data_IF_819880849171
#
_entry.id   IF_819880849171
#
_cell.length_a   1.000
_cell.length_b   1.000
_cell.length_c   1.000
_cell.angle_alpha   90.00
_cell.angle_beta   90.00
_cell.angle_gamma   90.00
#
_symmetry.space_group_name_H-M   'P 1'
#
loop_
_entity.id
_entity.type
_entity.pdbx_description
1 polymer ?
#
# COMPACT_ATOMS: atom_id res chain seq x y z
N UNK A 1 -2.01 -23.04 20.45
CA UNK A 1 -1.76 -21.52 20.00
C UNK A 1 -3.30 -21.34 18.90
N UNK A 2 -4.84 -20.44 19.35
CA UNK A 2 -5.61 -20.54 19.12
C UNK A 2 -6.51 -19.35 18.41
N UNK A 3 -6.92 -18.63 17.57
CA UNK A 3 -7.55 -16.72 17.37
C UNK A 3 -8.36 -16.40 18.18
N UNK A 4 -8.48 -15.89 18.90
CA UNK A 4 -9.10 -15.65 20.09
C UNK A 4 -9.92 -13.86 20.23
N UNK A 5 -9.39 -12.85 19.14
CA UNK A 5 -10.08 -12.30 18.65
C UNK A 5 -9.16 -10.78 17.61
N UNK A 6 -9.83 -10.42 16.73
CA UNK A 6 -9.70 -9.93 15.86
C UNK A 6 -9.73 -8.19 16.18
N UNK A 7 -9.04 -7.41 16.39
CA UNK A 7 -9.28 -5.46 16.52
C UNK A 7 -8.88 -4.79 15.76
N UNK A 8 -9.88 -4.30 14.70
CA UNK A 8 -9.37 -2.85 13.86
C UNK A 8 -9.17 -1.95 14.54
N UNK A 9 -8.08 -1.17 14.40
CA UNK A 9 -8.12 0.17 14.60
C UNK A 9 -7.97 1.26 13.47
N UNK A 10 -8.46 2.14 13.23
CA UNK A 10 -8.39 3.50 12.60
C UNK A 10 -7.69 4.34 12.94
N UNK A 11 -6.72 4.89 12.20
CA UNK A 11 -5.74 5.79 12.65
C UNK A 11 -5.17 6.58 11.54
N UNK A 12 -5.55 7.97 11.78
CA UNK A 12 -4.95 9.08 10.53
C UNK A 12 -3.49 9.13 11.24
N UNK A 13 -2.75 8.96 9.45
CA UNK A 13 -1.27 8.95 9.25
C UNK A 13 -1.07 9.66 8.34
N UNK A 14 -0.39 11.13 8.38
CA UNK A 14 -0.58 12.01 7.75
C UNK A 14 -1.27 12.33 6.74
N UNK A 15 -1.81 12.42 5.72
CA UNK A 15 -3.12 13.02 4.53
C UNK A 15 -4.05 11.57 4.62
N UNK A 16 -3.72 9.92 4.89
CA UNK A 16 -4.72 9.19 4.38
C UNK A 16 -5.10 8.53 5.99
N UNK A 17 -5.92 8.09 6.67
CA UNK A 17 -6.38 7.06 7.05
C UNK A 17 -5.64 5.62 6.72
N UNK A 18 -5.66 4.63 7.82
CA UNK A 18 -5.44 3.67 7.97
C UNK A 18 -5.86 2.46 8.99
N UNK A 19 -6.40 1.42 8.42
CA UNK A 19 -7.05 0.57 9.16
C UNK A 19 -5.72 -1.02 9.51
N UNK A 20 -5.69 -0.76 10.84
CA UNK A 20 -4.66 -1.97 11.09
C UNK A 20 -5.73 -3.08 11.22
N UNK A 21 -5.00 -4.30 11.56
CA UNK A 21 -5.61 -5.55 12.11
C UNK A 21 -4.69 -6.02 12.83
N UNK A 22 -5.40 -6.19 14.48
CA UNK A 22 -4.76 -7.21 15.76
C UNK A 22 -5.68 -8.00 15.21
N UNK A 23 -4.40 -9.39 15.31
CA UNK A 23 -4.66 -10.86 15.69
C UNK A 23 -4.70 -11.44 16.86
N UNK A 24 -5.17 -11.71 17.63
CA UNK A 24 -4.80 -12.27 19.27
C UNK A 24 -4.91 -13.56 19.20
N UNK A 25 -4.53 -14.41 20.02
CA UNK A 25 -3.96 -15.48 20.44
C UNK A 25 -4.21 -15.80 21.90
N UNK A 26 -4.77 -17.44 22.02
CA UNK A 26 -4.64 -17.76 23.70
C UNK A 26 -3.44 -18.24 24.31
N UNK A 27 -2.11 -18.06 23.63
CA UNK A 27 -0.79 -17.84 23.92
C UNK A 27 -0.43 -16.34 24.60
N UNK A 28 -0.70 -15.45 23.87
CA UNK A 28 -0.37 -14.09 24.34
C UNK A 28 0.37 -13.69 22.68
N UNK A 29 0.72 -14.33 22.14
CA UNK A 29 1.42 -13.94 21.04
C UNK A 29 0.03 -13.45 20.03
N UNK A 30 0.27 -12.24 19.32
CA UNK A 30 -0.03 -11.73 18.41
C UNK A 30 0.16 -11.03 16.97
N UNK A 31 -0.28 -10.66 16.26
CA UNK A 31 0.04 -10.17 15.06
C UNK A 31 -0.88 -9.01 14.51
N UNK A 32 0.04 -8.21 13.76
CA UNK A 32 -0.83 -7.26 13.06
C UNK A 32 -0.31 -7.10 10.96
N UNK A 33 -1.48 -6.66 10.63
CA UNK A 33 -1.69 -6.55 9.75
C UNK A 33 -2.43 -5.37 9.16
N UNK A 34 -1.88 -4.72 8.12
CA UNK A 34 -2.77 -3.48 7.22
C UNK A 34 -3.54 -4.25 6.38
N UNK A 35 -4.60 -3.09 6.49
CA UNK A 35 -5.77 -3.50 5.41
C UNK A 35 -5.87 -1.98 4.81
N UNK A 36 -5.24 -2.22 3.48
CA UNK A 36 -4.86 -1.15 2.82
C UNK A 36 -6.20 -0.81 1.58
N UNK A 37 -7.03 0.19 2.20
CA UNK A 37 -8.35 0.01 1.07
C UNK A 37 -8.48 2.31 1.02
N UNK A 38 -8.20 2.21 0.25
CA UNK A 38 -8.11 4.03 -0.08
C UNK A 38 -9.37 4.36 -0.19
N UNK A 39 -10.11 4.77 0.91
CA UNK A 39 -11.16 5.34 1.00
C UNK A 39 -12.52 4.66 1.83
N UNK A 40 -12.62 4.00 2.05
CA UNK A 40 -13.61 3.08 2.57
C UNK A 40 -13.11 2.00 4.01
N UNK A 41 -12.40 2.67 4.51
CA UNK A 41 -11.78 2.14 6.03
C UNK A 41 -12.50 1.76 6.55
N UNK A 42 -13.46 2.79 7.47
CA UNK A 42 -14.44 2.48 8.11
C UNK A 42 -15.37 1.29 7.82
N UNK A 43 -15.20 0.97 6.80
CA UNK A 43 -16.27 -0.60 6.29
C UNK A 43 -14.67 -1.87 6.34
N UNK A 44 -13.62 -1.57 7.02
CA UNK A 44 -12.78 -2.79 7.36
C UNK A 44 -13.16 -3.33 8.85
N UNK A 45 -14.02 -2.88 9.67
CA UNK A 45 -14.21 -3.34 10.67
C UNK A 45 -15.32 -4.68 10.87
N UNK A 46 -16.33 -4.09 9.85
CA UNK A 46 -17.40 -5.06 10.18
C UNK A 46 -17.25 -6.46 9.20
N UNK A 47 -16.02 -6.57 8.56
CA UNK A 47 -15.74 -7.06 7.46
C UNK A 47 -14.78 -8.20 7.94
N UNK A 48 -13.79 -7.49 8.92
CA UNK A 48 -12.74 -7.86 10.13
C UNK A 48 -13.66 -8.65 10.97
N UNK A 49 -14.98 -8.27 11.57
CA UNK A 49 -15.40 -9.06 12.43
C UNK A 49 -15.96 -10.11 11.86
N UNK A 50 -16.73 -10.27 10.83
CA UNK A 50 -17.44 -11.10 10.24
C UNK A 50 -15.80 -12.62 9.53
N UNK A 51 -14.94 -12.01 9.40
CA UNK A 51 -13.50 -13.00 9.18
C UNK A 51 -13.32 -13.57 10.34
N UNK A 52 -13.01 -13.09 11.38
CA UNK A 52 -13.59 -13.65 13.03
C UNK A 52 -14.05 -14.49 13.27
N UNK A 53 -15.67 -14.67 12.73
CA UNK A 53 -16.26 -15.69 12.85
C UNK A 53 -15.66 -16.65 12.29
N UNK A 54 -15.12 -16.83 11.27
CA UNK A 54 -15.51 -17.81 10.33
C UNK A 54 -13.63 -18.60 11.21
N UNK A 55 -12.91 -18.00 11.40
CA UNK A 55 -11.62 -17.81 12.15
C UNK A 55 -11.20 -18.57 13.26
N UNK A 56 -12.20 -17.79 14.32
CA UNK A 56 -12.35 -18.37 15.56
C UNK A 56 -12.05 -19.64 16.06
N UNK A 57 -10.54 -19.66 17.05
CA UNK A 57 -10.46 -21.34 17.56
C UNK A 57 -9.07 -22.03 16.73
N UNK A 58 -9.45 -21.41 15.05
CA UNK A 58 -8.52 -21.60 14.55
C UNK A 58 -6.74 -21.78 15.41
N UNK A 59 -5.85 -22.37 14.63
CA UNK A 59 -4.38 -22.42 14.47
C UNK A 59 -3.93 -21.48 13.70
N UNK A 60 -3.52 -20.52 13.98
CA UNK A 60 -3.11 -18.93 13.76
C UNK A 60 -1.69 -19.31 12.06
N UNK A 61 -0.93 -20.52 12.39
CA UNK A 61 0.01 -21.23 11.50
C UNK A 61 -0.47 -22.04 10.40
N UNK A 62 -1.47 -21.86 10.50
CA UNK A 62 -2.15 -23.02 9.62
C UNK A 62 -2.36 -22.35 8.38
N UNK A 63 -1.95 -21.09 8.02
CA UNK A 63 -1.96 -19.52 7.01
C UNK A 63 -2.70 -20.10 6.15
N UNK A 64 -2.25 -21.07 5.01
CA UNK A 64 -2.41 -21.38 3.92
C UNK A 64 -4.30 -22.08 4.20
N UNK A 65 -4.74 -22.79 4.95
CA UNK A 65 -5.75 -23.39 5.33
C UNK A 65 -6.77 -22.46 5.94
N UNK A 66 -6.17 -21.09 6.28
CA UNK A 66 -7.25 -20.06 6.97
C UNK A 66 -7.20 -19.38 4.93
N UNK A 67 -6.21 -18.70 4.70
CA UNK A 67 -6.35 -18.55 3.26
C UNK A 67 -7.25 -18.95 2.77
N UNK A 68 -7.70 -20.24 2.40
CA UNK A 68 -8.00 -21.20 1.76
C UNK A 68 -9.18 -20.89 2.13
N UNK A 69 -9.92 -20.99 3.30
CA UNK A 69 -11.10 -21.11 3.87
C UNK A 69 -11.60 -19.21 3.86
N UNK A 70 -10.92 -18.98 4.07
CA UNK A 70 -11.56 -17.20 3.82
C UNK A 70 -11.99 -17.13 2.11
N UNK A 71 -11.09 -17.88 1.23
CA UNK A 71 -11.43 -16.93 -0.44
C UNK A 71 -12.69 -18.24 -0.42
N UNK A 72 -12.74 -19.63 0.24
CA UNK A 72 -13.81 -20.50 -0.83
C UNK A 72 -15.76 -19.89 0.34
N UNK A 73 -15.38 -19.39 1.67
CA UNK A 73 -16.50 -19.28 2.36
C UNK A 73 -17.04 -18.04 1.62
N UNK A 74 -16.83 -16.84 0.94
CA UNK A 74 -17.34 -16.01 -0.13
C UNK A 74 -18.09 -16.44 -1.24
N UNK A 75 -18.87 -16.52 -1.25
CA UNK A 75 -20.30 -17.45 -2.25
C UNK A 75 -19.33 -15.80 -3.62
N UNK A 76 -19.30 -15.14 -3.60
CA UNK A 76 -19.10 -14.16 -4.88
C UNK A 76 -17.38 -13.29 -4.28
N UNK A 77 -16.42 -13.05 -5.03
CA UNK A 77 -15.59 -12.35 -4.92
C UNK A 77 -15.64 -10.98 -4.00
N UNK A 78 -14.79 -11.17 -2.25
CA UNK A 78 -15.08 -10.17 -1.88
C UNK A 78 -15.25 -8.74 -1.89
N UNK A 79 -14.70 -7.97 -3.34
CA UNK A 79 -13.98 -6.96 -3.80
C UNK A 79 -12.54 -6.15 -3.25
N UNK A 80 -12.55 -5.17 -3.28
CA UNK A 80 -11.34 -4.61 -2.87
C UNK A 80 -11.39 -4.45 -1.25
N UNK A 81 -12.21 -4.27 -0.68
CA UNK A 81 -12.26 -3.89 1.25
C UNK A 81 -11.90 -5.28 1.84
N UNK A 82 -12.54 -6.32 0.88
CA UNK A 82 -12.77 -7.62 2.11
C UNK A 82 -11.70 -8.14 1.56
N UNK A 83 -10.74 -8.09 -0.07
CA UNK A 83 -9.92 -8.26 -0.24
C UNK A 83 -8.65 -8.02 0.72
N UNK A 84 -8.96 -6.46 0.83
CA UNK A 84 -7.81 -6.12 1.83
C UNK A 84 -7.78 -6.24 3.09
N UNK A 85 -8.82 -6.40 3.48
CA UNK A 85 -9.20 -6.94 5.11
C UNK A 85 -8.45 -8.58 5.64
N UNK A 86 -8.67 -9.37 4.01
CA UNK A 86 -8.33 -10.78 4.00
C UNK A 86 -6.72 -10.60 4.33
N UNK A 87 -6.47 -9.82 3.50
CA UNK A 87 -4.50 -9.83 3.36
C UNK A 87 -4.09 -9.11 4.43
N UNK A 88 -4.97 -8.11 5.16
CA UNK A 88 -4.78 -7.42 6.84
C UNK A 88 -4.51 -9.35 7.57
N UNK A 89 -5.23 -9.71 7.60
CA UNK A 89 -5.39 -10.83 8.93
C UNK A 89 -4.25 -11.89 7.86
N UNK A 90 -3.88 -11.97 6.91
CA UNK A 90 -2.75 -12.98 6.17
C UNK A 90 -1.61 -12.58 6.93
N UNK A 91 -1.17 -11.18 6.63
CA UNK A 91 0.19 -10.44 7.30
C UNK A 91 0.18 -10.85 8.92
N UNK A 92 -1.09 -10.89 9.47
CA UNK A 92 -0.97 -11.22 11.17
C UNK A 92 -0.93 -12.66 11.45
N UNK A 93 -1.32 -12.99 10.47
CA UNK A 93 -0.50 -14.64 10.46
C UNK A 93 0.72 -15.15 10.50
N UNK A 94 1.42 -14.33 9.17
CA UNK A 94 2.81 -14.84 9.05
C UNK A 94 3.33 -13.94 10.11
N UNK A 95 3.04 -12.85 10.81
CA UNK A 95 3.40 -11.91 12.17
C UNK A 95 3.71 -12.71 13.32
N UNK A 96 2.17 -13.58 13.55
CA UNK A 96 2.34 -14.83 14.47
C UNK A 96 3.50 -15.89 14.24
N UNK A 97 3.24 -16.22 13.14
CA UNK A 97 4.19 -17.29 13.04
C UNK A 97 5.60 -17.04 13.21
N UNK A 98 5.88 -15.92 12.57
CA UNK A 98 7.60 -15.59 12.86
C UNK A 98 7.77 -15.78 14.74
N UNK A 99 6.88 -14.61 15.36
CA UNK A 99 7.05 -14.54 16.64
C UNK A 99 6.83 -15.71 17.40
N UNK A 100 6.26 -16.74 16.67
CA UNK A 100 6.17 -18.08 17.82
C UNK A 100 7.25 -18.90 16.98
N UNK A 101 7.77 -18.23 16.06
CA UNK A 101 9.38 -19.21 15.71
C UNK A 101 10.26 -18.64 16.19
N UNK A 102 10.36 -17.38 16.79
CA UNK A 102 11.38 -16.74 17.19
C UNK A 102 12.41 -15.95 16.11
N UNK A 103 11.96 -16.15 14.70
CA UNK A 103 12.47 -15.71 13.36
C UNK A 103 11.60 -14.23 12.72
N UNK A 104 11.97 -13.35 11.89
CA UNK A 104 11.63 -12.56 11.02
C UNK A 104 11.02 -12.96 10.22
N UNK A 105 9.75 -12.84 9.87
CA UNK A 105 8.85 -13.12 8.10
C UNK A 105 9.62 -13.76 6.89
N UNK A 106 10.33 -12.66 7.15
CA UNK A 106 11.74 -12.65 5.64
C UNK A 106 11.83 -14.00 5.87
N UNK A 107 12.63 -14.64 7.02
CA UNK A 107 13.06 -16.25 7.19
C UNK A 107 12.22 -16.82 6.87
N UNK A 108 11.18 -16.87 7.31
CA UNK A 108 9.87 -17.85 6.54
C UNK A 108 9.53 -18.18 4.82
N UNK A 109 9.70 -17.05 4.73
CA UNK A 109 9.41 -16.58 2.91
C UNK A 109 10.53 -17.07 2.31
N UNK A 110 11.87 -17.85 3.09
CA UNK A 110 13.05 -18.24 2.13
C UNK A 110 14.17 -17.41 2.56
N UNK A 111 14.20 -16.32 3.27
CA UNK A 111 15.21 -15.85 3.68
C UNK A 111 15.32 -14.52 2.67
N UNK A 112 16.72 -13.73 2.86
CA UNK A 112 17.16 -12.74 2.58
C UNK A 112 17.39 -12.62 0.93
N UNK A 113 17.29 -11.93 -0.17
CA UNK A 113 17.67 -12.02 -1.31
C UNK A 113 18.99 -10.71 -1.50
N UNK A 114 18.44 -9.72 -0.72
CA UNK A 114 19.43 -8.69 -0.70
C UNK A 114 19.47 -7.69 0.48
N UNK A 115 20.50 -6.80 1.22
CA UNK A 115 20.24 -6.48 2.08
C UNK A 115 19.55 -4.94 2.07
N UNK A 116 19.95 -4.50 1.05
CA UNK A 116 19.30 -2.99 0.96
C UNK A 116 18.36 -3.10 -0.24
N UNK A 117 17.47 -2.13 -0.69
CA UNK A 117 16.31 -2.08 -1.76
C UNK A 117 16.55 -0.78 -2.07
N UNK A 118 16.90 -0.45 -3.13
CA UNK A 118 16.51 0.83 -3.43
C UNK A 118 15.15 1.76 -3.45
N UNK A 119 14.94 2.95 -3.14
CA UNK A 119 13.62 3.32 -3.35
C UNK A 119 13.72 4.62 -3.64
N UNK A 120 12.35 4.86 -3.86
CA UNK A 120 12.39 6.10 -4.54
C UNK A 120 11.39 7.25 -3.88
N UNK A 121 10.86 8.68 -3.54
CA UNK A 121 10.08 9.68 -2.67
C UNK A 121 9.33 10.28 -3.62
N UNK A 122 7.75 9.41 -3.40
CA UNK A 122 6.83 10.69 -3.62
C UNK A 122 7.21 12.11 -3.29
N UNK A 123 6.86 12.53 -4.86
CA UNK A 123 6.78 14.28 -4.61
C UNK A 123 5.95 14.94 -5.52
N UNK A 124 5.43 15.92 -5.07
CA UNK A 124 4.64 17.15 -5.95
C UNK A 124 4.94 18.34 -5.75
N UNK A 125 4.22 18.79 -6.97
CA UNK A 125 4.49 20.42 -7.50
C UNK A 125 4.00 21.10 -8.53
N UNK A 126 3.42 22.16 -8.96
CA UNK A 126 3.11 23.34 -9.03
C UNK A 126 3.63 23.14 -10.93
N UNK A 127 4.79 23.39 -10.93
CA UNK A 127 5.37 23.18 -12.13
C UNK A 127 6.90 22.25 -11.94
N UNK A 128 7.53 22.15 -13.00
CA UNK A 128 8.88 21.53 -13.24
C UNK A 128 10.02 22.11 -12.13
N UNK A 129 9.99 23.21 -12.20
CA UNK A 129 10.98 23.95 -11.37
C UNK A 129 10.43 23.88 -10.25
N UNK A 130 9.73 23.76 -9.40
CA UNK A 130 9.09 23.77 -8.09
C UNK A 130 9.38 22.39 -7.64
N UNK A 131 9.07 21.45 -8.28
CA UNK A 131 9.14 19.79 -8.35
C UNK A 131 10.67 19.95 -7.98
N UNK A 132 11.58 20.26 -8.86
CA UNK A 132 13.14 19.84 -9.20
C UNK A 132 13.63 20.23 -7.75
N UNK A 133 13.13 21.58 -7.13
CA UNK A 133 13.86 22.41 -5.98
C UNK A 133 13.45 21.16 -4.32
N UNK A 134 12.65 20.99 -4.82
CA UNK A 134 12.25 19.77 -3.64
C UNK A 134 12.77 18.76 -3.97
N UNK A 135 12.92 17.74 -5.45
CA UNK A 135 13.94 16.85 -5.10
C UNK A 135 15.29 17.01 -4.87
N UNK A 136 16.08 18.27 -5.08
CA UNK A 136 16.81 18.69 -4.25
C UNK A 136 17.58 18.84 -3.21
N UNK A 137 16.15 19.51 -2.50
CA UNK A 137 15.88 19.10 -0.88
C UNK A 137 16.20 17.69 -0.50
N UNK A 138 15.46 16.92 -1.08
CA UNK A 138 15.54 15.16 -0.86
C UNK A 138 16.82 14.61 -1.00
N UNK A 139 17.48 15.17 -1.29
CA UNK A 139 19.15 14.19 -2.16
C UNK A 139 19.74 15.42 -0.81
N UNK A 140 19.34 16.29 -0.66
CA UNK A 140 20.57 17.06 0.10
C UNK A 140 20.32 15.89 1.67
N UNK A 141 19.21 15.91 1.98
CA UNK A 141 18.57 16.26 3.26
C UNK A 141 19.17 13.80 3.43
N UNK A 142 18.86 13.25 2.85
CA UNK A 142 18.44 12.41 2.64
C UNK A 142 18.72 10.97 1.35
N UNK A 143 19.54 11.89 0.39
CA UNK A 143 20.32 10.83 -0.33
C UNK A 143 19.50 10.28 -1.56
N UNK A 144 18.09 10.76 -1.38
CA UNK A 144 17.30 10.37 -2.90
C UNK A 144 17.44 11.08 -4.36
N UNK A 145 17.48 9.92 -5.32
CA UNK A 145 18.03 10.11 -6.57
C UNK A 145 16.68 9.99 -7.58
N UNK A 146 16.02 8.79 -7.08
CA UNK A 146 14.63 8.58 -7.85
C UNK A 146 13.49 9.02 -7.17
N UNK A 147 12.68 9.49 -7.94
CA UNK A 147 11.23 10.19 -7.48
C UNK A 147 10.14 9.92 -8.23
N UNK A 148 9.05 10.14 -7.83
CA UNK A 148 7.36 9.48 -8.70
C UNK A 148 6.80 10.72 -8.27
N UNK A 149 5.84 11.14 -9.39
CA UNK A 149 4.79 12.46 -9.27
C UNK A 149 3.81 12.13 -10.34
N UNK A 150 2.67 12.90 -10.12
CA UNK A 150 1.49 12.63 -11.04
C UNK A 150 2.00 13.38 -12.33
N UNK A 151 1.50 13.20 -13.37
CA UNK A 151 1.96 14.06 -14.48
C UNK A 151 0.89 15.40 -15.00
N UNK A 152 -0.19 15.33 -14.02
CA UNK A 152 -1.30 15.81 -14.78
C UNK A 152 -0.93 17.21 -13.99
N UNK A 153 -0.68 18.51 -14.36
CA UNK A 153 -0.91 20.16 -14.07
C UNK A 153 -2.53 20.23 -14.35
N UNK A 154 -3.24 19.80 -15.41
CA UNK A 154 -4.20 20.36 -15.91
C UNK A 154 -5.45 18.91 -15.34
N UNK A 155 -7.10 19.47 -15.52
CA UNK A 155 -7.43 18.46 -15.22
C UNK A 155 -7.79 17.29 -16.18
N UNK A 156 -7.24 16.21 -16.35
CA UNK A 156 -7.87 15.50 -16.99
C UNK A 156 -9.03 14.88 -17.64
N UNK A 157 -10.43 15.03 -16.78
CA UNK A 157 -11.42 15.00 -16.91
C UNK A 157 -12.01 16.48 -17.48
N UNK A 158 -11.60 17.26 -17.26
CA UNK A 158 -12.67 18.68 -17.39
C UNK A 158 -11.34 19.94 -18.77
N UNK A 159 -10.11 18.80 -19.05
CA UNK A 159 -9.61 19.67 -20.44
C UNK A 159 -9.33 18.99 -21.36
N UNK A 160 -8.87 19.68 -22.42
CA UNK A 160 -9.07 18.88 -23.69
C UNK A 160 -8.14 18.13 -23.86
N UNK A 161 -7.82 16.94 -24.18
CA UNK A 161 -6.63 15.79 -24.18
C UNK A 161 -5.29 16.34 -24.63
N UNK A 162 -5.69 16.98 -25.88
CA UNK A 162 -4.33 17.33 -26.15
C UNK A 162 -3.50 18.56 -25.48
N UNK A 163 -4.28 19.04 -24.42
CA UNK A 163 -3.67 20.06 -23.84
C UNK A 163 -3.11 19.58 -22.62
N UNK A 164 -3.56 18.54 -21.80
CA UNK A 164 -3.20 17.80 -21.22
C UNK A 164 -2.26 17.03 -21.01
N UNK A 165 -1.87 16.28 -22.73
CA UNK A 165 -0.74 15.53 -23.18
C UNK A 165 0.52 16.76 -23.12
N UNK A 166 -0.03 18.09 -23.99
CA UNK A 166 1.47 18.74 -23.78
C UNK A 166 2.04 19.19 -22.68
N UNK A 167 0.53 19.62 -21.78
CA UNK A 167 1.13 20.73 -20.29
C UNK A 167 2.11 19.33 -19.61
N UNK A 168 1.40 17.89 -19.70
CA UNK A 168 2.36 16.78 -19.18
C UNK A 168 4.02 16.81 -19.84
N UNK A 169 3.91 16.95 -20.79
CA UNK A 169 4.96 16.95 -22.00
C UNK A 169 6.06 17.78 -21.31
N UNK A 170 5.83 19.46 -21.52
CA UNK A 170 6.32 20.54 -20.88
C UNK A 170 6.29 20.08 -19.47
N UNK A 171 5.91 19.88 -18.41
CA UNK A 171 5.85 19.34 -17.50
C UNK A 171 7.12 18.75 -16.85
N UNK A 172 7.33 17.51 -17.54
CA UNK A 172 8.13 16.62 -17.41
C UNK A 172 9.64 17.34 -18.38
N UNK A 173 9.64 18.07 -19.22
CA UNK A 173 10.70 18.62 -19.61
C UNK A 173 11.41 19.60 -19.08
N UNK A 174 10.30 20.68 -17.92
CA UNK A 174 10.73 21.71 -17.00
C UNK A 174 11.70 21.07 -16.29
N UNK A 175 11.01 19.82 -15.46
CA UNK A 175 11.78 18.64 -14.31
C UNK A 175 13.08 18.51 -14.67
N UNK A 176 12.94 18.17 -16.41
CA UNK A 176 14.56 17.43 -16.69
C UNK A 176 15.97 18.60 -16.89
N UNK A 177 15.64 20.01 -17.19
CA UNK A 177 16.44 21.10 -17.44
C UNK A 177 16.63 21.56 -16.31
N UNK A 178 16.15 21.08 -15.02
CA UNK A 178 16.61 21.20 -13.63
C UNK A 178 17.42 20.51 -12.40
N UNK A 179 17.47 19.27 -13.20
CA UNK A 179 18.19 18.13 -12.49
C UNK A 179 19.19 17.30 -13.27
N UNK A 180 19.88 17.05 -12.66
CA UNK A 180 20.57 15.71 -12.72
C UNK A 180 20.24 14.95 -13.64
N UNK A 181 21.18 14.54 -14.77
CA UNK A 181 20.57 13.48 -16.33
C UNK A 181 20.39 11.73 -15.48
N UNK A 182 20.90 11.49 -14.31
CA UNK A 182 21.18 10.19 -14.17
C UNK A 182 20.26 9.88 -12.74
N UNK A 183 19.76 11.47 -12.41
CA UNK A 183 18.09 10.99 -11.19
C UNK A 183 16.94 10.62 -12.18
N UNK A 184 16.38 9.46 -11.64
CA UNK A 184 15.17 8.99 -12.21
C UNK A 184 13.58 9.70 -11.46
N UNK A 185 12.67 9.80 -12.69
CA UNK A 185 11.75 10.24 -12.78
C UNK A 185 10.42 9.07 -13.21
N UNK A 186 9.85 8.76 -12.34
CA UNK A 186 8.51 8.20 -12.64
C UNK A 186 7.29 8.92 -12.30
N UNK A 187 6.79 8.82 -13.45
CA UNK A 187 5.69 9.57 -13.63
C UNK A 187 3.68 8.09 -13.46
N UNK A 188 3.25 8.66 -12.36
CA UNK A 188 1.80 7.74 -11.94
C UNK A 188 0.45 8.71 -12.45
N UNK A 189 0.03 7.97 -13.09
CA UNK A 189 -1.17 8.77 -13.86
C UNK A 189 -2.66 8.06 -13.07
N UNK A 190 -2.60 6.89 -12.17
CA UNK A 190 -3.20 6.88 -11.11
C UNK A 190 -4.73 6.28 -11.51
N UNK A 191 -4.66 5.75 -12.54
CA UNK A 191 -6.02 5.21 -13.24
C UNK A 191 -7.16 6.10 -13.81
N UNK A 192 -6.74 7.37 -13.67
CA UNK A 192 -7.08 8.64 -13.96
C UNK A 192 -7.34 8.93 -15.74
N UNK A 193 -6.83 8.33 -16.15
CA UNK A 193 -7.29 7.71 -17.82
C UNK A 193 -8.16 6.91 -17.94
N UNK A 194 -9.55 7.63 -18.17
CA UNK A 194 -10.76 6.28 -18.17
C UNK A 194 -10.34 6.70 -20.41
N UNK A 195 -10.77 5.38 -21.00
CA UNK A 195 -10.25 5.81 -22.34
C UNK A 195 -11.04 6.82 -22.48
N UNK A 196 -10.29 7.87 -23.66
CA UNK A 196 -10.41 9.05 -24.45
C UNK A 196 -12.35 8.39 -25.14
N UNK A 197 -13.49 8.94 -24.62
CA UNK A 197 -14.33 9.22 -25.22
C UNK A 197 -14.70 9.77 -26.32
N UNK A 198 -13.81 10.56 -26.05
CA UNK A 198 -13.66 12.05 -26.92
C UNK A 198 -12.48 12.38 -28.08
#
# INVERSE_FOLDING_TARGET
MKITSIKTFVAQFGNRPRALLKVETDDGIYGWGEAYSTGPDLSVEPIADYIFEMIKGDDPRRIEYIMMKLHQQFRFPPGGVGLSAISAVDHALWDISGKAAGVPVYMLLGGSVRDRIRVYHGIGGRSGRELSDRAHQLYEEWGFTAFKTGPYLLNPDADRWGRVCNAAADYFADIRKHTPEDWEFAFDPHAKIFEPIR
#
